data_IF_751850527890
#
_entry.id   IF_751850527890
#
_cell.length_a   1.000
_cell.length_b   1.000
_cell.length_c   1.000
_cell.angle_alpha   90.00
_cell.angle_beta   90.00
_cell.angle_gamma   90.00
#
_symmetry.space_group_name_H-M   'P 1'
#
loop_
_entity.id
_entity.type
_entity.pdbx_description
1 polymer ?
#
# COMPACT_ATOMS: atom_id res chain seq x y z
N UNK A 1 14.75 24.03 13.01
CA UNK A 1 13.37 23.69 13.31
C UNK A 1 12.75 24.40 12.55
N UNK A 2 12.76 24.98 11.43
CA UNK A 2 11.19 26.14 9.99
C UNK A 2 11.56 25.22 9.15
N UNK A 3 11.68 24.07 9.02
CA UNK A 3 10.82 22.96 7.77
C UNK A 3 10.15 21.87 8.65
N UNK A 4 10.29 21.65 9.94
CA UNK A 4 8.96 21.18 10.41
C UNK A 4 7.94 21.35 10.98
N UNK A 5 8.15 22.95 10.66
CA UNK A 5 6.37 23.68 11.06
C UNK A 5 5.85 24.07 9.60
N UNK A 6 6.43 24.44 8.47
CA UNK A 6 6.28 24.12 7.49
C UNK A 6 5.47 22.88 6.63
N UNK A 7 5.86 22.09 7.33
CA UNK A 7 5.21 20.20 6.75
C UNK A 7 4.10 20.46 8.04
N UNK A 8 3.48 20.51 8.68
CA UNK A 8 2.43 20.84 9.18
C UNK A 8 1.59 21.89 9.30
N UNK A 9 2.32 22.97 8.77
CA UNK A 9 1.11 23.79 8.08
C UNK A 9 0.49 23.58 6.60
N UNK A 10 1.25 22.73 5.75
CA UNK A 10 1.60 22.27 4.46
C UNK A 10 -0.06 20.90 5.00
N UNK A 11 0.34 20.46 5.62
CA UNK A 11 -0.40 19.03 6.04
C UNK A 11 -1.88 19.75 6.46
N UNK A 12 -1.73 20.80 7.27
CA UNK A 12 -3.15 20.90 8.11
C UNK A 12 -4.30 22.32 7.06
N UNK A 13 -3.59 22.91 5.83
CA UNK A 13 -4.52 22.88 4.64
C UNK A 13 -4.65 22.06 3.51
N UNK A 14 -4.29 21.01 3.53
CA UNK A 14 -4.82 19.92 2.42
C UNK A 14 -6.26 19.02 3.28
N UNK A 15 -5.79 19.20 5.05
CA UNK A 15 -7.21 18.40 5.80
C UNK A 15 -8.75 19.20 5.63
N UNK A 16 -8.20 20.71 5.13
CA UNK A 16 -9.63 21.43 5.29
C UNK A 16 -9.74 22.16 4.18
N UNK A 17 -9.47 21.77 3.03
CA UNK A 17 -9.42 22.17 1.59
C UNK A 17 -11.00 21.56 1.06
N UNK A 18 -11.99 22.39 0.78
CA UNK A 18 -13.19 22.22 0.18
C UNK A 18 -13.94 20.99 -0.22
N UNK A 19 -14.85 20.43 0.37
CA UNK A 19 -15.11 19.17 -0.50
C UNK A 19 -15.42 19.20 -2.16
N UNK A 20 -15.74 20.45 -2.74
CA UNK A 20 -15.50 21.10 -4.35
C UNK A 20 -14.16 20.78 -5.09
N UNK A 21 -13.24 20.97 -4.60
CA UNK A 21 -11.91 20.82 -4.77
C UNK A 21 -10.99 20.02 -5.33
N UNK A 22 -11.35 18.92 -6.24
CA UNK A 22 -11.10 18.13 -7.15
C UNK A 22 -10.32 18.87 -8.01
N UNK A 23 -9.17 19.07 -7.61
CA UNK A 23 -8.59 20.24 -8.81
C UNK A 23 -7.58 19.03 -9.20
N UNK A 24 -7.98 18.44 -10.36
CA UNK A 24 -7.29 17.70 -11.13
C UNK A 24 -5.85 18.42 -11.99
N UNK A 25 -4.63 18.25 -10.75
CA UNK A 25 -3.50 19.34 -11.24
C UNK A 25 -2.67 18.01 -11.91
N UNK A 26 -2.62 19.37 -13.61
CA UNK A 26 -2.13 18.30 -14.91
C UNK A 26 -0.86 19.32 -14.67
N UNK A 27 0.88 18.42 -14.52
CA UNK A 27 1.86 19.14 -15.23
C UNK A 27 1.62 18.76 -16.56
N UNK A 28 2.74 19.50 -17.01
CA UNK A 28 2.26 20.08 -18.56
C UNK A 28 3.57 18.93 -19.31
N UNK A 29 3.84 17.46 -18.50
CA UNK A 29 5.37 17.04 -18.68
C UNK A 29 3.81 15.44 -18.58
N UNK A 30 3.24 15.45 -17.89
CA UNK A 30 2.14 14.28 -17.66
C UNK A 30 1.68 13.97 -19.04
N UNK A 31 1.97 12.51 -19.42
CA UNK A 31 1.23 11.83 -21.08
C UNK A 31 -0.36 12.49 -20.79
N UNK A 32 -0.92 12.77 -21.65
CA UNK A 32 -2.28 13.26 -21.94
C UNK A 32 -3.08 11.58 -21.82
N UNK A 33 -2.72 10.59 -22.20
CA UNK A 33 -2.70 9.58 -21.89
C UNK A 33 -2.42 8.26 -21.14
N UNK A 34 -2.90 8.42 -19.71
CA UNK A 34 -2.00 7.57 -18.86
C UNK A 34 -3.52 7.14 -17.94
N UNK A 35 -3.08 5.53 -17.45
CA UNK A 35 -4.26 4.65 -16.93
C UNK A 35 -3.74 5.38 -14.96
N UNK A 36 -5.26 5.50 -14.92
CA UNK A 36 -5.09 5.82 -12.92
C UNK A 36 -5.82 4.56 -12.49
N UNK A 37 -5.42 4.12 -11.19
CA UNK A 37 -5.98 3.23 -10.14
C UNK A 37 -7.04 4.45 -9.48
N UNK A 38 -8.52 4.07 -9.71
CA UNK A 38 -9.64 4.76 -8.96
C UNK A 38 -9.34 4.27 -7.81
N UNK A 39 -10.12 5.05 -6.90
CA UNK A 39 -9.88 4.76 -5.11
C UNK A 39 -8.75 4.49 -4.31
N UNK A 40 -7.55 4.67 -5.12
CA UNK A 40 -6.44 4.29 -4.07
C UNK A 40 -6.17 4.70 -2.86
N UNK A 41 -7.11 5.86 -2.52
CA UNK A 41 -7.03 6.05 -0.96
C UNK A 41 -7.75 5.15 -0.31
N UNK A 42 -8.78 4.41 -0.41
CA UNK A 42 -9.51 3.85 -0.04
C UNK A 42 -9.04 2.25 0.75
N UNK A 43 -8.99 2.10 1.69
CA UNK A 43 -8.46 1.22 2.60
C UNK A 43 -8.77 0.77 4.08
N UNK A 44 -8.89 -0.41 4.59
CA UNK A 44 -9.20 -0.95 5.56
C UNK A 44 -8.42 -1.42 7.00
N UNK A 45 -7.82 -0.03 7.29
CA UNK A 45 -6.56 -0.43 8.41
C UNK A 45 -6.18 -1.60 9.19
N UNK A 46 -7.95 -1.14 9.36
CA UNK A 46 -8.94 -1.74 11.06
C UNK A 46 -8.69 -3.28 10.65
N UNK A 47 -9.34 -3.76 9.77
CA UNK A 47 -8.98 -5.35 9.39
C UNK A 47 -7.83 -5.95 9.18
N UNK A 48 -6.52 -5.19 8.91
CA UNK A 48 -5.41 -5.68 8.55
C UNK A 48 -4.84 -5.59 10.25
N UNK A 49 -4.93 -4.93 11.04
CA UNK A 49 -4.56 -4.72 12.22
C UNK A 49 -3.52 -2.97 12.27
N UNK A 50 -3.95 -2.59 11.73
CA UNK A 50 -2.99 -1.21 11.18
C UNK A 50 -3.80 -0.21 12.07
N UNK A 51 -2.60 0.38 12.78
CA UNK A 51 -3.06 1.24 13.25
C UNK A 51 -3.68 2.81 12.75
N UNK A 52 -4.63 3.48 13.07
CA UNK A 52 -5.22 4.52 11.93
C UNK A 52 -4.26 5.91 12.10
N UNK A 53 -3.20 6.06 12.78
CA UNK A 53 -2.33 6.99 12.62
C UNK A 53 -1.14 6.33 11.35
N UNK A 54 -0.89 5.31 11.71
CA UNK A 54 0.10 4.37 10.61
C UNK A 54 -0.10 4.37 9.32
N UNK A 55 -1.97 4.30 9.11
CA UNK A 55 -2.72 4.28 7.60
C UNK A 55 -2.09 5.31 7.01
N UNK A 56 -2.73 6.87 7.70
CA UNK A 56 -2.25 7.55 6.93
C UNK A 56 -0.47 8.30 6.13
N UNK A 57 0.22 7.14 6.90
CA UNK A 57 1.44 7.30 6.31
C UNK A 57 1.73 6.44 5.63
N UNK A 58 0.83 5.47 5.74
CA UNK A 58 1.24 4.04 4.71
C UNK A 58 0.76 4.35 3.35
N UNK A 59 2.57 4.16 2.25
CA UNK A 59 1.82 3.87 1.31
C UNK A 59 0.89 3.35 0.11
N UNK A 60 0.28 3.97 -0.65
CA UNK A 60 -0.98 3.64 -1.57
C UNK A 60 -0.55 1.95 -2.02
N UNK A 61 0.65 1.45 -2.63
CA UNK A 61 0.91 0.28 -3.06
C UNK A 61 1.00 -0.63 -1.83
N UNK A 62 1.46 -0.19 -0.76
CA UNK A 62 1.31 -1.16 0.44
C UNK A 62 -0.49 -1.72 0.82
N UNK A 63 -0.85 -0.58 0.30
CA UNK A 63 -2.40 -0.03 1.05
C UNK A 63 -3.25 -1.81 -0.54
N UNK A 64 -2.64 -1.44 -1.54
CA UNK A 64 -3.18 -2.42 -2.57
C UNK A 64 -2.56 -3.54 -2.63
N UNK A 65 -1.65 -3.70 -2.03
CA UNK A 65 -0.99 -5.43 -1.97
C UNK A 65 -1.74 -5.91 -0.79
N UNK A 66 -1.95 -5.39 0.30
CA UNK A 66 -2.84 -6.03 1.34
C UNK A 66 -4.38 -6.64 0.99
N UNK A 67 -5.05 -5.59 0.43
CA UNK A 67 -6.00 -5.76 -0.63
C UNK A 67 -6.15 -6.93 -1.56
N UNK A 68 -5.06 -7.00 -2.09
CA UNK A 68 -5.11 -8.03 -3.02
C UNK A 68 -4.55 -9.37 -2.71
N UNK A 69 -3.90 -9.20 -1.67
CA UNK A 69 -3.45 -10.55 -0.93
C UNK A 69 -4.30 -11.33 -0.32
N UNK A 70 -5.61 -10.89 0.26
CA UNK A 70 -6.45 -11.08 0.79
C UNK A 70 -7.73 -11.48 -0.28
N UNK A 71 -7.74 -10.33 -1.16
CA UNK A 71 -8.85 -10.67 -2.36
C UNK A 71 -8.41 -12.29 -2.89
N UNK A 72 -6.98 -12.27 -3.01
CA UNK A 72 -6.29 -13.44 -3.78
C UNK A 72 -6.30 -14.95 -2.91
N UNK A 73 -6.56 -14.62 -1.63
CA UNK A 73 -6.68 -15.90 -0.31
C UNK A 73 -8.06 -16.63 -0.49
N UNK A 74 -9.26 -15.55 -0.61
CA UNK A 74 -10.42 -15.82 -0.88
C UNK A 74 -10.68 -16.63 -2.09
N UNK A 75 -10.28 -15.74 -2.90
CA UNK A 75 -10.32 -16.63 -4.50
C UNK A 75 -9.67 -18.07 -4.62
N UNK A 76 -8.68 -18.37 -4.06
CA UNK A 76 -8.23 -19.18 -3.65
C UNK A 76 -9.38 -20.29 -2.61
N UNK A 77 -9.77 -20.02 -2.29
CA UNK A 77 -10.83 -20.78 -1.48
C UNK A 77 -10.52 -20.89 0.34
N UNK A 78 -9.38 -20.39 0.93
CA UNK A 78 -8.76 -20.10 1.94
C UNK A 78 -9.41 -18.87 2.89
N UNK A 79 -9.44 -19.49 3.89
CA UNK A 79 -9.89 -18.43 4.73
C UNK A 79 -8.47 -17.71 5.45
N UNK A 80 -7.86 -16.68 5.85
CA UNK A 80 -6.62 -16.39 6.64
C UNK A 80 -6.59 -16.92 7.69
N UNK A 81 -7.49 -17.42 8.70
CA UNK A 81 -7.02 -18.66 9.37
C UNK A 81 -6.38 -19.78 9.29
N UNK A 82 -6.75 -20.03 8.23
CA UNK A 82 -6.37 -21.26 7.59
C UNK A 82 -4.88 -21.41 7.38
N UNK A 83 -4.23 -20.39 7.31
CA UNK A 83 -2.72 -19.80 6.54
C UNK A 83 -1.93 -19.23 7.88
N UNK A 84 -2.61 -19.18 8.89
CA UNK A 84 -1.95 -18.51 10.29
C UNK A 84 -0.99 -19.71 10.75
N UNK A 85 0.01 -19.33 11.34
CA UNK A 85 1.15 -19.89 11.65
C UNK A 85 1.62 -21.04 10.89
N UNK A 86 1.62 -21.25 9.57
CA UNK A 86 1.86 -22.13 8.21
C UNK A 86 3.37 -21.66 7.75
N UNK A 87 3.83 -22.34 7.58
CA UNK A 87 5.09 -22.20 6.24
C UNK A 87 5.02 -22.13 5.10
N UNK A 88 4.12 -20.58 4.84
CA UNK A 88 4.07 -20.32 3.78
C UNK A 88 5.03 -19.18 3.43
N UNK A 89 5.33 -18.81 2.32
CA UNK A 89 6.38 -17.60 1.74
C UNK A 89 6.01 -16.70 0.79
N UNK A 90 6.52 -15.44 1.46
CA UNK A 90 5.60 -14.57 0.84
C UNK A 90 6.73 -13.90 -0.48
N UNK A 91 6.50 -14.07 -1.27
CA UNK A 91 7.49 -13.21 -2.62
C UNK A 91 6.55 -11.80 -2.95
N UNK A 92 7.30 -10.78 -3.31
CA UNK A 92 6.85 -9.75 -4.09
C UNK A 92 7.72 -9.16 -5.24
N UNK A 93 7.30 -8.92 -6.27
CA UNK A 93 8.26 -8.15 -7.40
C UNK A 93 7.59 -6.86 -7.30
N UNK A 94 8.68 -6.08 -6.78
CA UNK A 94 8.35 -4.64 -6.49
C UNK A 94 9.46 -3.60 -7.09
N UNK A 95 9.31 -2.21 -7.85
CA UNK A 95 10.36 -1.46 -7.99
C UNK A 95 10.27 -0.68 -7.33
N UNK A 96 10.92 0.05 -6.49
CA UNK A 96 10.67 1.31 -5.67
C UNK A 96 11.56 1.35 -4.77
N UNK A 97 11.15 2.33 -3.71
CA UNK A 97 12.38 2.60 -2.63
C UNK A 97 11.84 1.97 -0.92
N UNK A 98 10.72 1.24 -0.69
CA UNK A 98 9.30 0.63 -0.01
C UNK A 98 9.59 -0.98 -0.10
N UNK A 99 10.70 -1.12 0.17
CA UNK A 99 10.79 -2.94 -0.78
C UNK A 99 10.22 -3.79 0.53
N UNK A 100 11.02 -3.79 1.59
CA UNK A 100 10.63 -4.89 2.88
C UNK A 100 9.91 -4.71 3.20
N UNK A 101 9.28 -3.72 3.84
CA UNK A 101 7.82 -3.13 4.51
C UNK A 101 6.48 -4.00 4.00
N UNK A 102 6.34 -4.02 2.51
CA UNK A 102 5.44 -4.76 2.38
C UNK A 102 5.35 -5.95 2.45
N UNK A 103 6.11 -6.71 1.76
CA UNK A 103 5.71 -8.72 2.39
C UNK A 103 5.90 -8.75 3.85
N UNK A 104 7.24 -7.67 4.61
CA UNK A 104 6.92 -7.77 5.93
C UNK A 104 5.27 -8.19 6.66
N UNK A 105 4.72 -6.36 6.18
CA UNK A 105 3.46 -6.11 6.96
C UNK A 105 2.57 -7.58 5.80
N UNK A 106 2.56 -8.34 4.98
CA UNK A 106 1.65 -9.37 4.58
C UNK A 106 2.38 -10.89 5.91
N UNK A 107 3.50 -10.62 5.63
CA UNK A 107 3.89 -11.97 6.77
C UNK A 107 3.25 -11.69 8.22
N UNK A 108 3.68 -10.72 8.36
CA UNK A 108 2.78 -10.18 10.17
C UNK A 108 1.14 -10.44 10.06
N UNK A 109 0.63 -9.94 9.14
CA UNK A 109 -1.04 -9.80 9.23
C UNK A 109 -1.12 -11.27 8.99
N UNK A 110 -0.83 -12.35 8.18
CA UNK A 110 -1.04 -13.31 8.09
C UNK A 110 -0.23 -14.52 9.21
N UNK A 111 0.90 -13.87 10.14
CA UNK A 111 1.34 -14.51 10.51
C UNK A 111 1.99 -15.99 9.94
N UNK A 112 2.48 -15.75 8.74
CA UNK A 112 3.07 -16.73 8.49
C UNK A 112 4.58 -16.93 8.75
N UNK A 113 5.05 -18.26 8.70
CA UNK A 113 6.53 -18.73 9.35
C UNK A 113 7.54 -18.74 8.22
N UNK A 114 6.95 -18.75 6.83
CA UNK A 114 7.77 -18.80 5.72
C UNK A 114 8.71 -17.77 5.36
N UNK A 115 9.65 -17.56 4.18
CA UNK A 115 10.68 -17.17 3.59
C UNK A 115 9.81 -15.29 3.35
N UNK A 116 10.35 -14.65 3.64
CA UNK A 116 9.73 -13.41 3.02
C UNK A 116 11.18 -12.95 2.07
N UNK A 117 10.57 -12.61 0.34
CA UNK A 117 11.51 -11.87 -0.37
C UNK A 117 10.90 -11.08 -1.63
N UNK A 118 12.19 -9.75 -1.19
CA UNK A 118 12.03 -9.01 -2.50
C UNK A 118 12.36 -9.19 -3.59
N UNK A 119 12.19 -9.66 -4.78
CA UNK A 119 12.76 -9.55 -6.37
C UNK A 119 12.72 -8.00 -6.75
N UNK A 120 13.06 -7.45 -7.52
CA UNK A 120 13.24 -6.64 -8.37
C UNK A 120 14.31 -7.07 -9.96
N UNK A 121 12.81 -7.05 -10.72
CA UNK A 121 13.51 -7.66 -11.78
C UNK A 121 13.45 -6.54 -13.53
N UNK A 122 13.32 -5.36 -12.66
CA UNK A 122 12.66 -3.97 -13.50
C UNK A 122 11.37 -4.02 -13.97
N UNK A 123 11.23 -4.06 -15.39
CA UNK A 123 9.97 -4.04 -16.36
C UNK A 123 9.15 -6.08 -16.37
N UNK A 124 10.08 -6.69 -15.65
CA UNK A 124 9.85 -8.10 -15.58
C UNK A 124 9.65 -8.42 -14.29
N UNK A 125 9.02 -7.62 -13.36
CA UNK A 125 8.53 -7.70 -12.01
C UNK A 125 6.92 -8.54 -11.47
N UNK A 126 6.94 -8.96 -12.89
CA UNK A 126 5.54 -9.86 -12.72
C UNK A 126 5.37 -11.20 -12.98
N UNK A 127 6.56 -11.62 -14.21
CA UNK A 127 6.97 -12.71 -14.13
C UNK A 127 7.59 -13.98 -13.02
#
# INVERSE_FOLDING_TARGET
MSEYKKSKESYKSIKYANPEIKQKSYHPEILKRNSKINNIQKFDALFFGIYFKQDHTMNSMNRIILKHTYETIVDAGFNSENIHGTRTGVFIDIMGSTRNMMPQNISFWLSVTGPFLVVDSGSNSSL
#
